data_IF_896505525544
#
_entry.id   IF_896505525544
#
_cell.length_a   1.000
_cell.length_b   1.000
_cell.length_c   1.000
_cell.angle_alpha   90.00
_cell.angle_beta   90.00
_cell.angle_gamma   90.00
#
_symmetry.space_group_name_H-M   'P 1'
#
loop_
_entity.id
_entity.type
_entity.pdbx_description
1 polymer ?
#
# COMPACT_ATOMS: atom_id res chain seq x y z
N UNK A 1 -1.82 13.80 65.04
CA UNK A 1 -2.51 15.11 64.95
C UNK A 1 -3.45 15.17 63.63
N UNK A 2 -4.37 14.63 64.04
CA UNK A 2 -5.48 13.92 62.83
C UNK A 2 -5.64 15.47 61.54
N UNK A 3 -5.51 15.46 59.90
CA UNK A 3 -5.77 15.81 59.53
C UNK A 3 -7.39 15.77 59.22
N UNK A 4 -8.09 16.80 59.03
CA UNK A 4 -9.20 16.50 58.82
C UNK A 4 -9.69 16.55 57.26
N UNK A 5 -10.36 15.33 57.23
CA UNK A 5 -10.29 14.54 56.07
C UNK A 5 -11.67 15.30 54.91
N UNK A 6 -11.45 16.18 54.05
CA UNK A 6 -12.56 16.95 53.68
C UNK A 6 -13.22 16.25 52.66
N UNK A 7 -14.70 15.72 52.37
CA UNK A 7 -14.97 15.28 51.44
C UNK A 7 -14.47 15.63 49.68
N UNK A 8 -13.31 16.88 49.17
CA UNK A 8 -13.08 16.96 48.54
C UNK A 8 -12.25 16.32 47.60
N UNK A 9 -11.46 15.85 48.94
CA UNK A 9 -10.03 15.15 48.10
C UNK A 9 -9.83 14.00 47.66
N UNK A 10 -11.24 13.03 47.44
CA UNK A 10 -11.59 12.06 46.72
C UNK A 10 -10.75 11.97 45.07
N UNK A 11 -10.90 13.39 44.33
CA UNK A 11 -10.72 14.31 42.84
C UNK A 11 -9.05 13.87 42.91
N UNK A 12 -8.35 14.07 43.92
CA UNK A 12 -6.56 14.18 44.08
C UNK A 12 -6.56 12.89 44.29
N UNK A 13 -7.35 11.81 45.03
CA UNK A 13 -7.15 10.74 45.20
C UNK A 13 -6.95 9.66 44.11
N UNK A 14 -7.96 10.28 43.13
CA UNK A 14 -8.19 9.15 41.69
C UNK A 14 -7.74 8.94 40.79
N UNK A 15 -6.25 9.72 40.59
CA UNK A 15 -5.17 9.52 39.88
C UNK A 15 -4.29 8.42 40.76
N UNK A 16 -3.84 8.64 42.16
CA UNK A 16 -3.09 7.46 42.81
C UNK A 16 -3.54 6.08 42.40
N UNK A 17 -5.61 6.20 43.05
CA UNK A 17 -6.24 4.93 43.01
C UNK A 17 -6.00 4.04 41.54
N UNK A 18 -6.10 5.05 40.56
CA UNK A 18 -5.97 4.27 38.62
C UNK A 18 -4.59 3.71 38.53
N UNK A 19 -3.45 4.94 39.53
CA UNK A 19 -1.99 4.51 39.04
C UNK A 19 -1.82 2.84 40.04
N UNK A 20 -2.43 2.95 41.08
CA UNK A 20 -2.45 1.77 42.10
C UNK A 20 -3.11 0.84 41.63
N UNK A 21 -4.23 0.68 40.84
CA UNK A 21 -5.26 -0.08 39.40
C UNK A 21 -4.12 -0.69 38.56
N UNK A 22 -3.80 0.29 37.77
CA UNK A 22 -2.90 -0.23 36.59
C UNK A 22 -1.75 -1.11 36.80
N UNK A 23 -1.16 -0.70 38.59
CA UNK A 23 0.25 -1.47 39.10
C UNK A 23 0.38 -2.53 39.80
N UNK A 24 -0.52 -2.41 41.01
CA UNK A 24 -0.54 -2.87 42.20
C UNK A 24 -1.39 -4.19 41.65
N UNK A 25 -2.60 -4.47 41.03
CA UNK A 25 -3.27 -5.60 41.17
C UNK A 25 -2.58 -6.64 40.10
N UNK A 26 -1.53 -7.58 40.68
CA UNK A 26 -1.72 -8.92 39.40
C UNK A 26 -2.10 -9.51 39.18
N UNK A 27 -2.57 -10.58 38.35
CA UNK A 27 -3.05 -11.57 38.33
C UNK A 27 -2.27 -12.83 38.76
N UNK A 28 -2.83 -14.11 39.07
CA UNK A 28 -1.91 -15.24 39.03
C UNK A 28 -0.77 -15.25 38.06
N UNK A 29 -0.73 -14.24 36.92
CA UNK A 29 0.09 -14.59 36.06
C UNK A 29 1.18 -13.24 35.62
N UNK A 30 1.13 -12.42 36.64
CA UNK A 30 1.80 -11.40 36.87
C UNK A 30 1.65 -10.36 35.69
N UNK A 31 0.55 -10.45 35.15
CA UNK A 31 0.09 -9.12 34.15
C UNK A 31 -0.94 -8.53 35.11
N UNK A 32 -1.29 -6.79 34.57
CA UNK A 32 -2.18 -6.32 35.37
C UNK A 32 -3.30 -6.30 34.17
N UNK A 33 -4.79 -5.97 34.57
CA UNK A 33 -5.56 -5.52 33.72
C UNK A 33 -5.24 -4.83 32.92
N UNK A 34 -4.82 -3.80 33.08
CA UNK A 34 -4.36 -2.87 31.78
C UNK A 34 -3.85 -3.24 31.20
N UNK A 35 -3.07 -3.71 31.29
CA UNK A 35 -2.14 -4.39 30.41
C UNK A 35 -2.72 -5.84 29.12
N UNK A 36 -3.47 -6.90 30.15
CA UNK A 36 -4.21 -7.23 29.48
C UNK A 36 -5.64 -7.24 28.41
N UNK A 37 -6.07 -6.14 28.67
CA UNK A 37 -7.03 -5.02 27.67
C UNK A 37 -5.98 -4.18 26.54
N UNK A 38 -5.51 -3.63 26.81
CA UNK A 38 -4.69 -2.22 25.81
C UNK A 38 -3.82 -2.72 25.48
N UNK A 39 -2.47 -3.60 25.45
CA UNK A 39 -1.24 -4.16 25.28
C UNK A 39 -1.81 -5.21 24.45
N UNK A 40 -3.24 -6.07 24.63
CA UNK A 40 -3.24 -7.45 23.73
C UNK A 40 -4.11 -6.57 22.62
N UNK A 41 -4.79 -5.43 22.79
CA UNK A 41 -5.85 -4.72 21.49
C UNK A 41 -5.04 -3.67 20.66
N UNK A 42 -3.81 -3.08 21.54
CA UNK A 42 -2.11 -2.68 20.50
C UNK A 42 -1.66 -3.56 19.44
N UNK A 43 -1.42 -4.66 19.98
CA UNK A 43 -0.75 -6.01 19.31
C UNK A 43 -1.25 -6.48 18.32
N UNK A 44 -2.80 -6.25 18.80
CA UNK A 44 -3.73 -6.97 17.22
C UNK A 44 -4.31 -5.92 16.32
N UNK A 45 -4.47 -4.90 16.66
CA UNK A 45 -4.80 -3.47 15.88
C UNK A 45 -3.60 -3.09 14.98
N UNK A 46 -2.36 -3.09 15.85
CA UNK A 46 -0.91 -3.48 14.22
C UNK A 46 -0.89 -4.33 13.60
N UNK A 47 -1.28 -5.44 13.61
CA UNK A 47 -1.18 -6.70 12.92
C UNK A 47 -1.74 -6.40 12.04
N UNK A 48 -3.40 -5.72 12.15
CA UNK A 48 -4.21 -5.82 11.60
C UNK A 48 -4.09 -4.62 9.97
N UNK A 49 -3.10 -3.60 11.22
CA UNK A 49 -2.74 -2.46 10.17
C UNK A 49 -1.98 -2.58 9.17
N UNK A 50 -0.75 -3.79 9.75
CA UNK A 50 0.16 -4.02 8.77
C UNK A 50 -0.10 -5.13 7.46
N UNK A 51 -1.29 -5.59 7.63
CA UNK A 51 -1.74 -6.88 6.82
C UNK A 51 -2.60 -6.10 5.78
N UNK A 52 -3.34 -5.07 6.51
CA UNK A 52 -3.75 -4.03 5.35
C UNK A 52 -3.01 -3.53 4.65
N UNK A 53 -2.10 -2.92 5.02
CA UNK A 53 -1.05 -2.12 4.13
C UNK A 53 -0.39 -3.03 3.60
N UNK A 54 -0.01 -3.41 3.76
CA UNK A 54 0.72 -5.11 2.95
C UNK A 54 -0.25 -6.23 1.58
N UNK A 55 -1.71 -5.98 1.78
CA UNK A 55 -2.43 -6.04 0.79
C UNK A 55 -2.59 -5.54 0.40
N UNK A 56 -3.09 -4.10 0.31
CA UNK A 56 -2.71 -2.70 -0.49
C UNK A 56 -1.69 -2.86 -1.49
N UNK A 57 -0.41 -2.75 -0.60
CA UNK A 57 0.88 -2.99 -1.55
C UNK A 57 0.92 -4.00 -2.68
N UNK A 58 0.63 -4.77 -2.24
CA UNK A 58 0.18 -6.31 -3.48
C UNK A 58 -0.36 -5.57 -4.28
N UNK A 59 -1.90 -5.25 -4.02
CA UNK A 59 -2.87 -5.04 -5.05
C UNK A 59 -2.11 -3.56 -5.55
N UNK A 60 -1.03 -2.83 -5.54
CA UNK A 60 -0.54 -1.85 -6.15
C UNK A 60 0.49 -2.21 -7.27
N UNK A 61 0.94 -3.38 -6.98
CA UNK A 61 1.76 -4.19 -7.68
C UNK A 61 1.45 -4.94 -8.58
N UNK A 62 0.04 -5.52 -8.24
CA UNK A 62 -0.34 -6.05 -9.69
C UNK A 62 -1.24 -5.35 -10.22
N UNK A 63 -1.59 -4.02 -10.08
CA UNK A 63 -1.76 -2.96 -11.39
C UNK A 63 -0.77 -2.35 -11.96
N UNK A 64 -0.10 -2.58 -11.54
CA UNK A 64 1.35 -1.67 -12.58
C UNK A 64 1.70 -2.93 -13.04
N UNK A 65 1.96 -4.01 -12.80
CA UNK A 65 2.11 -4.97 -13.66
C UNK A 65 1.05 -5.33 -14.97
N UNK A 66 -0.44 -5.09 -14.67
CA UNK A 66 -1.28 -5.57 -15.91
C UNK A 66 -1.03 -3.98 -16.51
N UNK A 67 -0.91 -2.33 -16.04
CA UNK A 67 -0.84 -1.54 -16.55
C UNK A 67 0.53 -1.69 -17.81
N UNK A 68 1.73 -2.35 -17.28
CA UNK A 68 3.00 -2.31 -18.07
C UNK A 68 2.87 -3.59 -19.16
N UNK A 69 2.06 -4.30 -18.96
CA UNK A 69 1.83 -5.64 -19.63
C UNK A 69 0.97 -4.79 -21.16
N UNK A 70 -0.03 -3.98 -20.76
CA UNK A 70 -1.09 -3.40 -21.93
C UNK A 70 -0.26 -2.22 -22.60
N UNK A 71 0.87 -1.55 -21.75
CA UNK A 71 1.47 -0.87 -22.65
C UNK A 71 2.65 -1.51 -23.53
N UNK A 72 2.85 -2.73 -22.88
CA UNK A 72 4.42 -3.40 -23.77
C UNK A 72 3.37 -3.96 -25.33
N UNK A 73 1.77 -4.40 -24.69
CA UNK A 73 1.13 -4.79 -25.86
C UNK A 73 0.86 -3.71 -27.20
N UNK A 74 0.65 -2.84 -26.57
CA UNK A 74 0.04 -1.06 -27.34
C UNK A 74 1.59 -1.14 -28.03
N UNK A 75 2.55 -1.23 -27.47
CA UNK A 75 4.04 -0.80 -28.47
C UNK A 75 4.63 -1.90 -29.32
N UNK A 76 4.28 -3.31 -29.16
CA UNK A 76 4.31 -4.26 -29.95
C UNK A 76 2.81 -4.24 -31.33
N UNK A 77 2.18 -3.53 -30.81
CA UNK A 77 1.04 -3.04 -32.22
C UNK A 77 1.60 -1.64 -32.58
N UNK A 78 2.19 -1.37 -32.43
CA UNK A 78 2.91 -0.17 -33.17
C UNK A 78 3.51 -0.03 -34.37
N UNK A 79 5.24 -1.49 -33.30
CA UNK A 79 5.88 -1.80 -34.15
C UNK A 79 5.64 -2.49 -35.28
N UNK A 80 4.80 -3.54 -35.28
CA UNK A 80 4.00 -3.71 -36.55
C UNK A 80 3.72 -2.98 -37.25
N UNK A 81 2.96 -1.83 -36.98
CA UNK A 81 1.86 -0.84 -37.69
C UNK A 81 3.54 -0.09 -38.57
N UNK A 82 4.21 0.03 -37.94
CA UNK A 82 5.33 1.29 -38.35
C UNK A 82 6.50 0.17 -39.30
N UNK A 83 6.49 -1.05 -39.29
CA UNK A 83 6.97 -2.64 -40.15
C UNK A 83 6.44 -2.24 -41.32
N UNK A 84 4.85 -2.07 -40.93
CA UNK A 84 3.86 -2.23 -42.49
C UNK A 84 3.71 -0.86 -43.58
N UNK A 85 4.18 0.00 -43.03
CA UNK A 85 4.10 1.43 -43.31
C UNK A 85 5.55 1.21 -44.05
N UNK A 86 6.61 0.86 -43.66
CA UNK A 86 7.84 0.76 -44.44
C UNK A 86 7.58 0.03 -45.55
N UNK A 87 7.82 -0.89 -44.98
CA UNK A 87 7.26 -2.17 -46.44
C UNK A 87 6.22 -1.64 -47.63
N UNK A 88 5.30 -1.25 -47.77
CA UNK A 88 4.42 -0.22 -48.29
C UNK A 88 5.11 0.94 -49.53
N UNK A 89 5.99 1.65 -48.65
CA UNK A 89 6.81 2.71 -49.11
C UNK A 89 7.84 2.23 -49.77
N UNK A 90 8.62 1.40 -48.91
CA UNK A 90 10.08 1.00 -50.19
C UNK A 90 8.78 -0.01 -51.13
N UNK A 91 8.33 -0.77 -51.27
CA UNK A 91 7.09 -1.16 -52.48
C UNK A 91 6.83 -0.05 -53.67
N UNK A 92 6.01 0.85 -52.53
CA UNK A 92 6.00 2.04 -53.72
C UNK A 92 7.25 2.60 -54.18
N UNK A 93 8.26 3.06 -54.09
CA UNK A 93 9.41 3.31 -54.27
C UNK A 93 9.94 2.35 -55.56
N UNK A 94 9.85 1.03 -55.07
CA UNK A 94 10.79 0.34 -55.99
C UNK A 94 9.89 0.25 -57.67
N UNK A 95 8.23 0.56 -57.34
CA UNK A 95 7.51 0.15 -58.26
C UNK A 95 7.79 1.91 -59.37
N UNK A 96 7.83 2.63 -58.39
CA UNK A 96 8.72 4.16 -59.54
C UNK A 96 9.48 3.96 -59.80
N UNK A 97 10.35 3.62 -59.25
CA UNK A 97 11.84 3.22 -60.14
C UNK A 97 11.97 2.43 -61.24
N UNK A 98 10.83 1.66 -61.18
CA UNK A 98 10.96 1.19 -62.07
C UNK A 98 10.22 1.49 -63.31
N UNK A 99 9.05 2.32 -63.47
CA UNK A 99 8.05 3.19 -64.41
C UNK A 99 9.19 4.66 -64.94
N UNK A 100 9.99 4.79 -63.89
CA UNK A 100 10.77 5.63 -64.35
C UNK A 100 11.72 5.33 -65.15
N UNK A 101 12.24 4.09 -65.02
CA UNK A 101 13.42 3.61 -65.90
C UNK A 101 13.05 3.34 -67.60
N UNK A 102 11.57 3.19 -67.34
CA UNK A 102 11.12 2.52 -68.49
C UNK A 102 10.04 3.81 -69.61
N UNK A 103 10.10 4.79 -69.18
CA UNK A 103 9.62 6.14 -69.63
C UNK A 103 11.00 6.81 -70.05
N UNK A 104 12.14 6.77 -69.96
CA UNK A 104 13.40 7.17 -69.92
C UNK A 104 14.10 6.78 -71.26
N UNK A 105 13.66 5.45 -72.07
CA UNK A 105 13.85 4.39 -72.88
C UNK A 105 13.38 4.68 -74.21
#
# INVERSE_FOLDING_TARGET
MGSSNTRKDWSRKLDDALWAYRTAFKTSIGMSPYQLVYENAYHLTIELEHKALWELKQLNLKWDNAMNRRLEQLNEMDEFCLQAYERSDLYKERVKKYHDRWIVQ
#
